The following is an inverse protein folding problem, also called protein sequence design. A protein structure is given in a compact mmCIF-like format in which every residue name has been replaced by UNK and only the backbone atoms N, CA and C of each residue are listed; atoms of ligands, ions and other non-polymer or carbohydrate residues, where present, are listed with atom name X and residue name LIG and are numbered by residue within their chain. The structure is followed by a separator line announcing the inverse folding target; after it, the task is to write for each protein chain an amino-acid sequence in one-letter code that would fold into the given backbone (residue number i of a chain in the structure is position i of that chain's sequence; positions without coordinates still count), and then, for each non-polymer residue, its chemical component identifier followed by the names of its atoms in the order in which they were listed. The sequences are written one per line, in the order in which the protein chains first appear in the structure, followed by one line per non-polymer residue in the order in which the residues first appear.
data_IF_732052949707
#
_entry.id   IF_732052949707
#
_cell.length_a   1.000
_cell.length_b   1.000
_cell.length_c   1.000
_cell.angle_alpha   90.00
_cell.angle_beta   90.00
_cell.angle_gamma   90.00
#
_symmetry.space_group_name_H-M   'P 1'
#
loop_
_entity.id
_entity.type
_entity.pdbx_description
1 polymer ?
#
# COMPACT_ATOMS: atom_id res chain seq x y z
N UNK A 1 -13.93 5.75 -0.91
CA UNK A 1 -13.51 4.76 -0.53
C UNK A 1 -14.56 3.86 0.42
N UNK A 2 -14.97 2.54 -0.38
CA UNK A 2 -16.35 1.73 0.69
C UNK A 2 -15.57 0.10 0.82
N UNK A 3 -16.14 -0.51 1.85
CA UNK A 3 -15.54 -1.73 1.84
C UNK A 3 -16.96 -2.71 1.65
N UNK A 4 -17.22 -2.94 0.34
CA UNK A 4 -18.42 -3.16 0.26
C UNK A 4 -17.87 -4.93 -0.09
N UNK A 5 -17.27 -5.52 -1.06
CA UNK A 5 -17.10 -6.53 -1.28
C UNK A 5 -16.09 -7.23 0.12
N UNK A 6 -15.24 -6.80 0.64
CA UNK A 6 -14.82 -7.10 1.78
C UNK A 6 -15.55 -7.29 3.12
N UNK A 7 -16.20 -6.86 3.72
CA UNK A 7 -17.41 -6.72 3.97
C UNK A 7 -18.50 -7.59 3.92
N UNK A 8 -18.72 -8.28 3.01
CA UNK A 8 -19.99 -9.23 2.49
C UNK A 8 -18.80 -10.52 2.25
N UNK A 9 -17.32 -10.45 2.74
CA UNK A 9 -16.58 -11.86 2.93
C UNK A 9 -16.40 -12.33 3.95
N UNK A 10 -16.15 -11.39 5.13
CA UNK A 10 -16.25 -10.94 6.34
C UNK A 10 -17.61 -11.69 6.46
N UNK A 11 -18.48 -10.98 6.84
CA UNK A 11 -20.02 -11.54 6.78
C UNK A 11 -20.36 -13.05 6.66
N UNK A 12 -19.98 -13.50 5.37
CA UNK A 12 -20.18 -14.77 4.79
C UNK A 12 -18.97 -15.69 5.56
N UNK A 13 -17.75 -15.46 5.90
CA UNK A 13 -17.48 -16.41 6.47
C UNK A 13 -17.45 -16.40 8.43
N UNK A 14 -17.83 -15.14 8.61
CA UNK A 14 -17.98 -15.22 10.54
C UNK A 14 -19.11 -14.73 10.88
N UNK A 15 -19.62 -13.97 10.05
CA UNK A 15 -21.38 -13.37 9.91
C UNK A 15 -20.96 -11.95 10.97
N UNK A 16 -21.67 -12.01 11.69
CA UNK A 16 -21.51 -10.12 12.51
C UNK A 16 -19.76 -10.35 13.11
N UNK A 17 -19.99 -11.10 13.90
CA UNK A 17 -18.27 -11.04 14.64
C UNK A 17 -17.66 -11.21 13.66
N UNK A 18 -17.46 -11.87 11.96
CA UNK A 18 -16.27 -11.74 10.96
C UNK A 18 -16.25 -11.02 10.69
N UNK A 19 -17.46 -9.80 10.46
CA UNK A 19 -17.56 -8.30 9.93
C UNK A 19 -16.25 -7.34 11.34
N UNK A 20 -16.84 -7.65 12.69
CA UNK A 20 -16.34 -6.79 13.57
C UNK A 20 -14.85 -7.69 13.84
N UNK A 21 -14.45 -8.37 13.84
CA UNK A 21 -13.01 -8.92 13.50
C UNK A 21 -12.23 -8.09 12.36
N UNK A 22 -12.68 -8.36 11.38
CA UNK A 22 -12.57 -7.62 10.24
C UNK A 22 -12.12 -6.11 10.36
N UNK A 23 -12.84 -4.99 10.64
CA UNK A 23 -13.15 -3.79 10.71
C UNK A 23 -12.28 -3.25 11.96
N UNK A 24 -11.73 -4.43 12.92
CA UNK A 24 -10.86 -4.06 13.79
C UNK A 24 -9.82 -3.89 13.28
N UNK A 25 -9.06 -5.12 13.08
CA UNK A 25 -8.10 -5.53 12.26
C UNK A 25 -7.90 -4.20 11.11
N UNK A 26 -8.16 -3.74 10.01
CA UNK A 26 -9.03 -2.93 9.43
C UNK A 26 -8.17 -1.71 9.66
N UNK A 27 -8.55 -1.48 10.64
CA UNK A 27 -8.88 -0.03 11.78
C UNK A 27 -7.02 0.03 12.09
N UNK A 28 -6.75 -1.41 12.62
CA UNK A 28 -5.24 -1.23 13.54
C UNK A 28 -4.08 -1.00 12.06
N UNK A 29 -4.57 -1.94 10.79
CA UNK A 29 -3.56 -1.66 9.73
C UNK A 29 -3.43 0.17 9.11
N UNK A 30 -4.86 -0.04 9.25
CA UNK A 30 -4.38 1.87 8.80
C UNK A 30 -3.40 2.65 9.74
N UNK A 31 -4.10 2.57 11.22
CA UNK A 31 -3.24 3.38 12.29
C UNK A 31 -2.06 3.11 11.88
N UNK A 32 -1.58 1.82 11.88
CA UNK A 32 -0.30 1.55 11.99
C UNK A 32 0.66 2.09 11.01
N UNK A 33 -0.39 2.12 9.42
CA UNK A 33 0.47 2.47 7.87
C UNK A 33 0.55 4.03 8.09
N UNK A 34 -0.17 4.87 8.83
CA UNK A 34 -0.29 6.19 9.14
C UNK A 34 0.98 6.70 10.29
N UNK A 35 1.35 5.54 10.83
CA UNK A 35 2.39 5.93 11.72
C UNK A 35 3.42 5.33 10.93
N UNK A 36 3.46 4.82 10.37
CA UNK A 36 4.52 4.37 9.82
C UNK A 36 5.14 5.44 8.91
N UNK A 37 4.30 6.18 7.91
CA UNK A 37 4.13 7.01 7.66
C UNK A 37 4.47 8.65 8.24
N UNK A 38 4.32 8.63 9.28
CA UNK A 38 4.61 9.88 10.27
C UNK A 38 3.25 10.66 10.29
N UNK A 39 2.36 9.94 10.20
CA UNK A 39 0.92 10.67 9.71
C UNK A 39 0.39 10.48 11.28
N UNK A 40 -0.02 11.49 11.99
CA UNK A 40 -1.05 11.42 13.15
C UNK A 40 -2.20 11.48 13.06
N UNK A 41 -2.93 11.95 11.95
CA UNK A 41 -4.35 12.39 11.58
C UNK A 41 -4.47 12.51 10.32
N UNK A 42 -5.70 12.03 10.46
CA UNK A 42 -6.37 12.01 8.40
C UNK A 42 -5.97 13.70 7.89
N UNK A 43 -6.04 14.68 8.15
CA UNK A 43 -6.01 16.00 7.75
C UNK A 43 -4.50 16.04 7.29
N UNK A 44 -3.71 15.58 7.91
CA UNK A 44 -2.01 15.55 7.48
C UNK A 44 -1.85 15.02 6.34
N UNK A 45 -3.13 14.27 6.20
CA UNK A 45 -2.87 13.20 4.39
C UNK A 45 -2.73 14.10 2.91
N UNK A 46 -2.13 14.16 2.29
CA UNK A 46 -2.27 14.43 0.55
C UNK A 46 -1.91 14.20 0.20
N UNK A 47 -1.21 14.47 -1.50
CA UNK A 47 -0.53 14.32 -2.29
C UNK A 47 0.60 13.90 -2.20
N UNK A 48 1.44 14.40 -1.28
CA UNK A 48 3.01 14.45 -1.46
C UNK A 48 3.59 13.40 -0.34
N UNK A 49 2.27 12.43 0.00
CA UNK A 49 2.60 11.00 0.73
C UNK A 49 2.81 10.22 -0.89
N UNK A 50 2.26 10.56 -1.92
CA UNK A 50 1.78 9.40 -3.19
C UNK A 50 3.17 9.32 -4.36
N UNK A 51 3.49 8.52 -4.73
CA UNK A 51 4.28 8.49 -5.66
C UNK A 51 3.41 8.09 -6.76
N UNK A 52 3.60 8.95 -8.06
CA UNK A 52 3.28 8.37 -8.97
C UNK A 52 3.26 6.59 -9.68
N UNK A 53 2.25 6.13 -9.96
CA UNK A 53 2.77 5.21 -10.65
C UNK A 53 3.90 5.08 -11.23
N UNK A 54 4.73 4.42 -11.98
CA UNK A 54 5.37 4.14 -12.91
C UNK A 54 4.63 3.58 -13.99
N UNK A 55 4.84 3.54 -15.11
CA UNK A 55 3.72 2.76 -15.78
C UNK A 55 4.13 1.43 -16.46
N UNK A 56 3.00 0.76 -16.22
CA UNK A 56 3.17 -0.75 -16.59
C UNK A 56 4.23 -1.22 -17.19
N UNK A 57 5.01 -1.78 -17.18
CA UNK A 57 5.79 -2.57 -18.51
C UNK A 57 5.29 -2.80 -19.24
N UNK A 58 5.06 -2.36 -20.62
CA UNK A 58 4.67 -3.47 -22.39
C UNK A 58 5.33 -4.44 -21.29
N UNK A 59 4.66 -5.26 -22.30
CA UNK A 59 5.68 -6.80 -22.44
C UNK A 59 5.49 -6.93 -23.56
N UNK A 60 6.05 -5.88 -24.49
CA UNK A 60 6.47 -6.09 -25.67
C UNK A 60 7.84 -7.03 -26.17
N UNK A 61 7.87 -7.89 -25.42
CA UNK A 61 8.91 -8.88 -25.76
C UNK A 61 10.47 -8.20 -25.92
N UNK A 62 10.77 -7.21 -25.47
CA UNK A 62 11.71 -6.57 -24.66
C UNK A 62 12.36 -7.13 -23.15
N UNK A 63 13.26 -7.56 -22.77
CA UNK A 63 13.20 -8.08 -21.47
C UNK A 63 12.89 -6.97 -20.83
N UNK A 64 12.56 -6.56 -19.57
CA UNK A 64 12.41 -5.42 -18.67
C UNK A 64 14.18 -5.40 -18.50
N UNK A 65 14.64 -4.17 -18.27
CA UNK A 65 16.48 -3.54 -18.32
C UNK A 65 16.02 -3.74 -16.48
N UNK A 66 16.46 -4.77 -15.88
CA UNK A 66 16.49 -4.73 -14.87
C UNK A 66 16.72 -3.78 -13.86
N UNK A 67 16.15 -3.25 -12.57
CA UNK A 67 16.62 -2.10 -11.60
C UNK A 67 17.93 -2.01 -12.04
N UNK A 68 18.62 -1.18 -12.15
CA UNK A 68 19.66 -1.15 -12.54
C UNK A 68 20.17 -0.67 -11.34
N UNK A 69 21.21 -1.06 -10.77
CA UNK A 69 21.98 -0.45 -9.34
C UNK A 69 22.21 0.57 -9.49
N UNK A 70 22.03 1.41 -8.63
CA UNK A 70 22.86 2.96 -8.72
C UNK A 70 24.21 2.60 -8.73
N UNK A 71 24.88 3.76 -9.36
CA UNK A 71 26.06 3.54 -9.09
C UNK A 71 26.83 3.89 -8.32
N UNK A 72 27.78 3.23 -7.77
CA UNK A 72 28.49 2.59 -6.52
C UNK A 72 29.56 4.19 -6.19
N UNK A 73 29.51 5.05 -5.59
CA UNK A 73 30.69 6.13 -5.48
C UNK A 73 31.67 5.88 -6.13
N UNK A 74 32.47 7.05 -6.97
CA UNK A 74 34.02 6.97 -7.77
C UNK A 74 34.94 6.50 -6.12
N UNK A 75 35.24 5.35 -6.77
CA UNK A 75 36.80 4.67 -5.81
C UNK A 75 37.89 5.43 -6.12
N UNK A 76 38.02 6.15 -5.46
CA UNK A 76 39.27 7.19 -5.17
C UNK A 76 40.27 6.43 -5.70
N UNK A 77 41.41 6.84 -6.31
CA UNK A 77 42.43 6.20 -6.39
C UNK A 77 43.50 5.44 -5.89
#
# INVERSE_FOLDING_TARGET
MGLGRPYVYALALGGEEGVGAFLDHFLAELELTLALSGVGSLEELGPHFLAKENPRPSWDGEEPKGFAPTPGPPRSP
#
